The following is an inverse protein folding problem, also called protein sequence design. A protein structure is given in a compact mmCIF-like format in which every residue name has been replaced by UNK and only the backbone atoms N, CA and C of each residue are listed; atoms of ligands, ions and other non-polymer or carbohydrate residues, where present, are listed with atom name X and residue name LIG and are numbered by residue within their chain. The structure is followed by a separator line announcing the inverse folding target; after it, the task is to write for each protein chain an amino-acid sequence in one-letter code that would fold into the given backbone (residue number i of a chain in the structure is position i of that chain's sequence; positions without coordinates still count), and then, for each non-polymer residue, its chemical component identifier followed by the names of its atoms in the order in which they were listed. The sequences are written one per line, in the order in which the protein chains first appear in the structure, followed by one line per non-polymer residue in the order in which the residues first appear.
data_IF_510578122631
#
_entry.id   IF_510578122631
#
_cell.length_a   1.000
_cell.length_b   1.000
_cell.length_c   1.000
_cell.angle_alpha   90.00
_cell.angle_beta   90.00
_cell.angle_gamma   90.00
#
_symmetry.space_group_name_H-M   'P 1'
#
loop_
_entity.id
_entity.type
_entity.pdbx_description
1 polymer ?
#
# COMPACT_ATOMS: atom_id res chain seq x y z
N UNK A 1 2.96 -28.34 12.98
CA UNK A 1 2.62 -26.92 11.68
C UNK A 1 3.39 -26.16 11.48
N UNK A 2 3.70 -26.17 10.17
CA UNK A 2 4.65 -25.29 9.45
C UNK A 2 4.62 -24.12 9.83
N UNK A 3 5.13 -22.66 10.03
CA UNK A 3 4.74 -21.60 10.33
C UNK A 3 5.64 -20.79 9.56
N UNK A 4 6.77 -21.36 8.79
CA UNK A 4 7.34 -20.40 7.47
C UNK A 4 6.31 -19.76 6.99
N UNK A 5 6.21 -18.57 6.43
CA UNK A 5 5.91 -17.63 5.35
C UNK A 5 7.16 -17.48 4.76
N UNK A 6 7.50 -17.95 3.73
CA UNK A 6 8.52 -17.45 2.73
C UNK A 6 8.57 -16.06 2.27
N UNK A 7 9.71 -15.05 2.18
CA UNK A 7 9.67 -13.63 1.27
C UNK A 7 9.22 -13.90 0.54
N UNK A 8 8.49 -12.61 0.04
CA UNK A 8 7.49 -12.50 -1.50
C UNK A 8 8.04 -12.72 -2.69
N UNK A 9 9.57 -12.78 -2.74
CA UNK A 9 10.15 -13.29 -4.05
C UNK A 9 10.11 -14.39 -4.11
N UNK A 10 10.18 -15.37 -3.44
CA UNK A 10 10.37 -17.04 -3.57
C UNK A 10 8.70 -17.23 -3.87
N UNK A 11 7.96 -16.57 -3.67
CA UNK A 11 6.38 -17.08 -4.60
C UNK A 11 6.51 -16.62 -6.11
N UNK A 12 7.21 -15.59 -6.22
CA UNK A 12 7.32 -14.89 -7.51
C UNK A 12 7.22 -16.10 -8.65
N UNK A 13 6.22 -16.22 -9.60
CA UNK A 13 6.40 -16.54 -11.16
C UNK A 13 6.32 -15.33 -12.09
N UNK A 14 6.75 -15.81 -13.14
CA UNK A 14 6.33 -15.31 -14.43
C UNK A 14 5.39 -14.90 -14.98
N UNK A 15 5.00 -13.82 -15.85
CA UNK A 15 3.44 -13.63 -15.95
C UNK A 15 2.46 -13.33 -15.15
N UNK A 16 2.76 -13.30 -13.66
CA UNK A 16 1.83 -13.14 -13.12
C UNK A 16 1.25 -11.83 -12.94
N UNK A 17 0.24 -11.28 -12.89
CA UNK A 17 -0.14 -9.81 -12.51
C UNK A 17 -1.21 -9.48 -11.58
N UNK A 18 -0.78 -8.72 -10.38
CA UNK A 18 -1.21 -8.65 -8.91
C UNK A 18 -2.38 -7.04 -9.41
N UNK A 19 -1.92 -6.34 -10.04
CA UNK A 19 -2.67 -5.16 -10.83
C UNK A 19 -3.52 -5.03 -11.43
N UNK A 20 -4.88 -4.48 -11.83
CA UNK A 20 -5.98 -4.40 -12.53
C UNK A 20 -5.72 -3.03 -12.82
N UNK A 21 -5.49 -2.52 -14.15
CA UNK A 21 -4.87 -1.34 -14.23
C UNK A 21 -6.45 -0.69 -15.14
N UNK A 22 -6.90 0.23 -14.97
CA UNK A 22 -7.75 0.79 -16.11
C UNK A 22 -7.13 0.72 -17.79
N UNK A 23 -7.86 0.24 -18.43
CA UNK A 23 -7.67 0.54 -20.07
C UNK A 23 -7.31 1.70 -20.33
N UNK A 24 -6.70 2.10 -21.38
CA UNK A 24 -5.89 3.43 -21.64
C UNK A 24 -7.20 4.14 -22.41
N UNK A 25 -7.19 4.95 -21.70
CA UNK A 25 -8.27 5.99 -22.24
C UNK A 25 -7.88 7.36 -23.39
N UNK A 26 -6.40 6.67 -23.55
CA UNK A 26 -5.57 7.88 -24.84
C UNK A 26 -5.02 7.06 -25.90
N UNK A 27 -4.72 7.25 -27.02
CA UNK A 27 -4.22 6.23 -28.14
C UNK A 27 -2.81 6.01 -27.08
N UNK A 28 -2.13 4.93 -27.62
CA UNK A 28 -0.92 4.10 -27.68
C UNK A 28 -0.24 5.10 -27.72
N UNK A 29 1.01 5.09 -27.35
CA UNK A 29 2.31 6.06 -28.14
C UNK A 29 3.88 5.02 -27.06
N UNK A 30 4.39 4.57 -28.20
CA UNK A 30 5.60 4.01 -28.05
C UNK A 30 6.48 4.64 -27.00
N UNK A 31 7.26 4.32 -26.66
CA UNK A 31 8.60 5.00 -25.30
C UNK A 31 9.29 5.41 -25.99
N UNK A 32 10.25 6.04 -26.02
CA UNK A 32 11.60 6.80 -27.01
C UNK A 32 12.74 5.85 -26.48
N UNK A 33 12.99 4.94 -27.40
CA UNK A 33 14.48 3.54 -26.54
C UNK A 33 15.60 4.37 -25.75
N UNK A 34 16.10 5.63 -26.17
CA UNK A 34 16.48 6.32 -25.30
C UNK A 34 16.40 6.69 -23.86
N UNK A 35 15.52 6.81 -23.42
CA UNK A 35 14.72 7.02 -22.26
C UNK A 35 14.42 5.79 -21.28
N UNK A 36 14.44 4.33 -22.01
CA UNK A 36 14.21 3.68 -21.50
C UNK A 36 15.02 3.12 -20.27
N UNK A 37 14.28 2.40 -19.37
CA UNK A 37 15.34 2.10 -18.11
C UNK A 37 15.91 1.01 -18.23
N UNK A 38 17.19 0.70 -17.90
CA UNK A 38 18.49 -0.43 -18.46
C UNK A 38 18.30 -1.52 -17.17
N UNK A 39 18.06 -1.12 -16.06
CA UNK A 39 18.65 -1.47 -14.91
C UNK A 39 17.39 -3.14 -14.44
N UNK A 40 17.59 -3.38 -13.38
CA UNK A 40 17.55 -4.51 -12.79
C UNK A 40 16.00 -4.48 -11.80
N UNK A 41 14.97 -3.74 -12.68
CA UNK A 41 13.02 -3.91 -12.29
C UNK A 41 12.36 -5.42 -12.18
N UNK A 42 14.13 -6.52 -13.26
CA UNK A 42 13.57 -7.92 -13.45
C UNK A 42 13.59 -8.78 -12.24
N UNK A 43 14.11 -7.76 -10.78
CA UNK A 43 13.95 -8.73 -9.65
C UNK A 43 12.42 -8.36 -8.88
N UNK A 44 11.87 -7.71 -9.48
CA UNK A 44 10.38 -7.52 -8.50
C UNK A 44 9.57 -8.66 -8.64
N UNK A 45 9.05 -9.27 -7.93
CA UNK A 45 8.05 -10.07 -7.63
C UNK A 45 6.87 -10.21 -8.54
N UNK A 46 6.75 -10.95 -9.49
CA UNK A 46 5.44 -11.36 -10.21
C UNK A 46 4.30 -11.98 -9.42
N UNK A 47 3.10 -11.68 -8.83
CA UNK A 47 2.15 -12.20 -8.13
C UNK A 47 1.36 -11.58 -8.56
N UNK A 48 -0.17 -12.78 -8.31
CA UNK A 48 -1.11 -12.58 -8.33
C UNK A 48 -2.04 -11.42 -7.33
N UNK A 49 -3.06 -11.02 -7.23
CA UNK A 49 -3.50 -10.44 -6.22
C UNK A 49 -3.67 -10.89 -4.82
N UNK A 50 -4.20 -12.30 -4.98
CA UNK A 50 -5.03 -13.37 -4.54
C UNK A 50 -3.27 -13.72 -3.63
N UNK A 51 -2.31 -14.12 -3.86
CA UNK A 51 -1.31 -14.16 -3.35
C UNK A 51 -0.72 -13.25 -2.74
N UNK A 52 -0.79 -12.08 -2.82
CA UNK A 52 -0.17 -10.91 -2.32
C UNK A 52 -0.78 -10.97 -0.83
N UNK A 53 -2.57 -10.83 -1.03
CA UNK A 53 -3.53 -10.74 -0.06
C UNK A 53 -3.29 -11.45 0.96
N UNK A 54 -2.85 -12.93 0.65
CA UNK A 54 -2.73 -14.02 1.68
C UNK A 54 -0.90 -14.07 1.87
N UNK A 55 -0.39 -13.58 1.60
CA UNK A 55 1.17 -13.50 2.12
C UNK A 55 1.05 -12.08 3.20
N UNK A 56 0.48 -11.08 2.50
CA UNK A 56 0.78 -10.39 4.28
C UNK A 56 -0.31 -10.27 5.07
N UNK A 57 -1.61 -10.70 5.02
CA UNK A 57 -2.78 -11.56 5.99
C UNK A 57 -1.70 -12.60 6.73
N UNK A 58 -0.59 -13.60 6.06
CA UNK A 58 -0.02 -14.26 7.18
C UNK A 58 1.11 -13.55 7.78
N UNK A 59 1.40 -12.85 7.03
CA UNK A 59 2.45 -11.81 8.23
C UNK A 59 2.04 -11.01 9.05
N UNK A 60 0.26 -10.93 8.99
CA UNK A 60 -0.31 -9.72 10.12
C UNK A 60 -0.25 -10.79 11.48
N UNK A 61 -0.99 -11.56 11.42
CA UNK A 61 -0.89 -13.29 12.17
C UNK A 61 0.35 -13.66 12.68
N UNK A 62 1.35 -12.78 12.24
CA UNK A 62 3.05 -13.04 12.95
C UNK A 62 3.63 -11.99 13.73
N UNK A 63 2.50 -11.02 13.73
CA UNK A 63 2.87 -9.69 14.27
C UNK A 63 2.06 -9.71 15.68
N UNK A 64 2.87 -9.11 17.39
CA UNK A 64 1.88 -8.40 18.09
C UNK A 64 1.46 -7.10 17.90
N UNK A 65 -0.10 -6.90 17.75
CA UNK A 65 -0.28 -5.47 17.76
C UNK A 65 -0.99 -4.84 19.17
N UNK A 66 -1.10 -3.22 18.62
CA UNK A 66 -2.36 -3.43 20.12
C UNK A 66 -4.04 -3.46 19.94
N UNK A 67 -4.39 -4.02 18.92
CA UNK A 67 -5.38 -4.56 18.44
C UNK A 67 -5.69 -6.01 18.97
N UNK A 68 -5.00 -6.88 19.66
CA UNK A 68 -4.56 -7.90 19.81
C UNK A 68 -4.24 -7.99 21.19
N UNK A 69 -3.77 -7.50 22.32
CA UNK A 69 -3.32 -7.19 23.71
C UNK A 69 -2.65 -5.67 24.26
N UNK A 70 -2.42 -5.80 25.19
CA UNK A 70 -1.48 -4.71 26.01
C UNK A 70 -0.36 -4.85 25.45
N UNK A 71 -0.13 -3.27 24.89
CA UNK A 71 1.06 -2.65 24.52
C UNK A 71 1.61 -1.99 25.50
N UNK A 72 2.42 -2.10 26.69
CA UNK A 72 2.91 -1.46 27.41
C UNK A 72 4.22 -1.08 27.61
N UNK A 73 4.64 -0.15 26.38
CA UNK A 73 5.97 0.55 26.31
C UNK A 73 6.08 2.32 26.59
N UNK A 74 6.62 2.05 27.91
CA UNK A 74 6.97 3.67 28.50
C UNK A 74 7.60 4.30 27.58
N UNK A 75 7.22 5.79 27.62
CA UNK A 75 7.44 6.71 26.58
C UNK A 75 6.49 7.04 25.46
N UNK A 76 5.98 5.55 24.72
CA UNK A 76 5.83 5.54 23.41
C UNK A 76 4.25 5.99 23.29
N UNK A 77 3.64 5.99 24.79
CA UNK A 77 1.81 6.18 24.85
C UNK A 77 1.23 5.29 23.46
N UNK A 78 1.47 4.35 24.09
CA UNK A 78 0.81 3.02 23.03
C UNK A 78 -0.58 2.54 23.75
N UNK A 79 -1.67 3.84 23.17
CA UNK A 79 -3.06 3.91 23.67
C UNK A 79 -3.87 3.35 22.26
N UNK A 80 -5.08 3.05 23.01
CA UNK A 80 -6.23 2.82 21.72
C UNK A 80 -6.38 3.99 20.31
N UNK A 81 -6.80 2.97 19.30
CA UNK A 81 -6.53 3.98 18.34
C UNK A 81 -7.74 4.04 17.54
N UNK A 82 -8.76 4.63 17.49
CA UNK A 82 -9.63 4.81 17.11
C UNK A 82 -10.30 4.19 15.80
N UNK A 83 -10.69 3.25 15.37
CA UNK A 83 -11.13 2.62 13.81
C UNK A 83 -11.57 3.60 13.06
N UNK A 84 -12.99 5.00 14.06
CA UNK A 84 -12.96 5.78 13.05
C UNK A 84 -12.13 7.11 12.73
N UNK A 85 -11.01 6.94 13.15
CA UNK A 85 -9.74 8.15 12.42
C UNK A 85 -8.98 7.13 11.33
N UNK A 86 -9.31 6.00 10.83
CA UNK A 86 -8.89 5.38 10.10
C UNK A 86 -9.84 5.96 8.58
N UNK A 87 -11.14 5.74 8.71
CA UNK A 87 -12.42 6.34 8.51
C UNK A 87 -12.13 7.66 7.69
N UNK A 88 -11.94 8.72 9.01
CA UNK A 88 -11.74 10.59 8.84
C UNK A 88 -10.36 10.13 8.03
N UNK A 89 -9.12 9.76 7.90
CA UNK A 89 -8.15 9.54 7.03
C UNK A 89 -8.88 9.30 5.75
N UNK A 90 -9.73 8.35 5.33
CA UNK A 90 -9.92 7.97 4.09
C UNK A 90 -10.79 8.95 3.43
N UNK A 91 -11.41 9.63 3.86
CA UNK A 91 -11.95 10.80 3.15
C UNK A 91 -11.77 11.41 1.96
N UNK A 92 -12.25 11.44 0.70
CA UNK A 92 -11.87 11.81 -0.54
C UNK A 92 -10.99 13.12 -0.16
N UNK A 93 -11.77 13.89 0.47
CA UNK A 93 -10.84 15.54 0.21
C UNK A 93 -9.81 15.45 0.62
N UNK A 94 -9.31 14.07 1.69
CA UNK A 94 -7.96 14.36 2.60
C UNK A 94 -7.21 13.45 1.96
N UNK A 95 -7.42 11.98 1.84
CA UNK A 95 -6.69 11.16 1.02
C UNK A 95 -6.45 11.48 -0.17
N UNK A 96 -7.30 12.45 -0.95
CA UNK A 96 -6.75 12.51 -2.38
C UNK A 96 -6.43 14.24 -2.12
N UNK A 97 -5.93 14.80 -1.10
CA UNK A 97 -5.35 16.30 -1.46
C UNK A 97 -3.94 16.30 -2.48
N UNK A 98 -3.81 17.19 -2.86
CA UNK A 98 -2.92 17.81 -3.68
C UNK A 98 -2.23 18.80 -2.61
N UNK A 99 -1.13 18.68 -1.81
CA UNK A 99 -0.26 19.75 -1.26
C UNK A 99 0.01 21.30 -1.63
N UNK A 100 0.11 21.54 -3.25
CA UNK A 100 -0.03 22.70 -4.02
C UNK A 100 -1.21 22.73 -4.35
N UNK A 101 -2.62 22.45 -4.39
CA UNK A 101 -3.88 22.48 -4.38
C UNK A 101 -3.93 24.23 -3.70
N UNK A 102 -4.60 25.21 -4.83
CA UNK A 102 -4.87 26.37 -3.85
C UNK A 102 -5.74 26.52 -3.07
N UNK A 103 -5.94 27.41 -1.87
CA UNK A 103 -6.54 27.59 -0.50
C UNK A 103 -8.40 27.52 -0.87
N UNK A 104 -8.65 28.09 -1.47
CA UNK A 104 -10.11 28.06 -2.07
C UNK A 104 -10.58 26.55 -2.40
N UNK A 105 -9.80 25.32 -2.81
CA UNK A 105 -9.78 24.35 -2.64
C UNK A 105 -9.70 23.49 -1.67
N UNK A 106 -9.22 23.99 -0.55
CA UNK A 106 -8.41 23.54 0.61
C UNK A 106 -9.39 23.83 2.08
N UNK A 107 -10.39 24.20 2.15
CA UNK A 107 -10.67 25.43 3.06
C UNK A 107 -11.42 24.30 3.93
N UNK A 108 -11.46 22.90 3.98
CA UNK A 108 -12.06 21.97 4.83
C UNK A 108 -10.64 21.05 5.40
N UNK A 109 -9.83 20.78 4.80
CA UNK A 109 -8.31 20.92 5.10
C UNK A 109 -7.36 21.73 6.35
N UNK A 110 -7.99 23.29 5.90
CA UNK A 110 -7.18 24.34 6.37
C UNK A 110 -8.16 24.77 7.91
N UNK A 111 -9.48 24.21 7.84
CA UNK A 111 -9.96 24.62 9.22
C UNK A 111 -9.96 23.54 9.87
N UNK A 112 -9.43 22.30 10.00
CA UNK A 112 -9.58 21.26 10.82
C UNK A 112 -8.18 21.37 11.10
#
# INVERSE_FOLDING_TARGET
MNTYEPPIFELSAPGKHGANLPALDVPAAELPASLLRGDYLAAMPELSETEVMRHFTRISQRNYCIDTGMYPLGSCTMKYNPKIHEEVARLSGFAGAHPLQGDALSQGALRL
#
